data_IF_474382952610
#
_entry.id   IF_474382952610
#
_cell.length_a   1.000
_cell.length_b   1.000
_cell.length_c   1.000
_cell.angle_alpha   90.00
_cell.angle_beta   90.00
_cell.angle_gamma   90.00
#
_symmetry.space_group_name_H-M   'P 1'
#
loop_
_entity.id
_entity.type
_entity.pdbx_description
1 polymer ?
#
# COMPACT_ATOMS: atom_id res chain seq x y z
N UNK A 1 1.53 13.31 -25.23
CA UNK A 1 2.06 12.36 -24.25
C UNK A 1 1.75 11.02 -24.37
N UNK A 2 2.42 10.30 -24.29
CA UNK A 2 2.14 8.74 -23.85
C UNK A 2 3.02 8.24 -22.95
N UNK A 3 2.22 7.44 -22.18
CA UNK A 3 2.66 6.63 -20.91
C UNK A 3 2.60 4.94 -21.13
N UNK A 4 4.12 4.10 -21.04
CA UNK A 4 3.76 2.80 -20.97
C UNK A 4 4.21 2.51 -18.97
N UNK A 5 3.45 1.81 -18.52
CA UNK A 5 3.40 1.18 -17.41
C UNK A 5 3.77 -0.40 -17.26
N UNK A 6 5.04 -0.80 -16.73
CA UNK A 6 5.43 -2.53 -16.41
C UNK A 6 5.42 -2.19 -14.98
N UNK A 7 4.49 -3.91 -14.54
CA UNK A 7 4.64 -4.02 -13.63
C UNK A 7 4.40 -5.67 -13.53
N UNK A 8 4.38 -6.27 -12.61
CA UNK A 8 4.31 -8.43 -13.02
C UNK A 8 3.07 -8.61 -12.85
N UNK A 9 1.79 -8.21 -12.57
CA UNK A 9 0.60 -8.73 -13.12
C UNK A 9 -0.37 -7.24 -12.28
N UNK A 10 -1.88 -7.70 -12.64
CA UNK A 10 -2.84 -6.63 -12.02
C UNK A 10 -3.90 -7.40 -11.03
N UNK A 11 -3.17 -8.17 -9.75
CA UNK A 11 -3.87 -8.70 -8.74
C UNK A 11 -4.03 -7.77 -8.02
N UNK A 12 -4.54 -7.94 -6.93
CA UNK A 12 -4.65 -7.38 -5.91
C UNK A 12 -3.44 -6.70 -4.75
N UNK A 13 -3.10 -5.67 -4.94
CA UNK A 13 -1.71 -5.15 -4.78
C UNK A 13 -2.02 -3.38 -4.32
N UNK A 14 -0.98 -2.67 -3.43
CA UNK A 14 -1.39 -1.39 -3.15
C UNK A 14 -0.32 -0.74 -4.78
N UNK A 15 0.29 -1.65 -5.09
CA UNK A 15 0.80 -0.84 -6.83
C UNK A 15 0.44 -0.99 -7.39
N UNK A 16 -0.56 -2.15 -8.07
CA UNK A 16 -0.92 -2.45 -8.76
C UNK A 16 -2.76 -1.27 -8.61
N UNK A 17 -3.35 -0.64 -7.37
CA UNK A 17 -4.09 -0.11 -7.30
C UNK A 17 -3.31 1.67 -7.57
N UNK A 18 -2.19 1.52 -7.48
CA UNK A 18 -1.57 3.11 -7.46
C UNK A 18 -1.75 3.08 -9.45
N UNK A 19 -0.98 1.97 -9.68
CA UNK A 19 -1.69 2.02 -11.34
C UNK A 19 -2.59 2.03 -12.07
N UNK A 20 -3.44 1.76 -11.87
CA UNK A 20 -5.37 2.10 -11.46
C UNK A 20 -5.34 3.54 -11.50
N UNK A 21 -4.92 4.12 -9.96
CA UNK A 21 -5.42 4.95 -10.03
C UNK A 21 -4.60 6.49 -10.85
N UNK A 22 -3.19 5.86 -11.45
CA UNK A 22 -2.44 6.68 -12.46
C UNK A 22 -3.07 6.77 -13.71
N UNK A 23 -3.75 5.63 -14.22
CA UNK A 23 -4.24 5.41 -15.66
C UNK A 23 -5.49 6.21 -15.40
N UNK A 24 -6.28 6.12 -14.47
CA UNK A 24 -8.00 6.92 -14.45
C UNK A 24 -7.41 8.58 -14.45
N UNK A 25 -6.45 8.85 -13.97
CA UNK A 25 -5.88 10.08 -14.03
C UNK A 25 -5.21 10.88 -14.81
N UNK A 26 -4.44 9.98 -15.47
CA UNK A 26 -3.41 10.06 -16.98
C UNK A 26 -4.45 10.04 -17.97
N UNK A 27 -6.01 9.32 -18.24
CA UNK A 27 -6.58 8.96 -19.74
C UNK A 27 -7.56 10.07 -19.59
N UNK A 28 -7.97 10.45 -18.08
CA UNK A 28 -8.98 11.78 -17.91
C UNK A 28 -8.42 13.27 -18.18
N UNK A 29 -7.14 13.47 -18.36
CA UNK A 29 -6.10 14.22 -18.80
C UNK A 29 -5.50 14.17 -20.55
N UNK A 30 -6.28 13.51 -20.99
CA UNK A 30 -5.99 12.74 -22.92
C UNK A 30 -4.15 12.08 -22.54
N UNK A 31 -3.45 12.17 -21.56
CA UNK A 31 -2.37 10.54 -21.94
C UNK A 31 -2.34 9.45 -22.45
N UNK A 32 -2.04 9.26 -23.38
CA UNK A 32 -2.18 8.04 -23.47
C UNK A 32 -1.67 7.19 -22.43
N UNK A 33 -2.04 5.74 -21.95
CA UNK A 33 -1.68 5.49 -21.42
C UNK A 33 -1.64 3.83 -21.47
N UNK A 34 -0.58 2.88 -22.05
CA UNK A 34 -0.63 1.67 -22.22
C UNK A 34 -0.13 0.86 -20.80
N UNK A 35 -0.40 -0.42 -20.26
CA UNK A 35 -0.16 -0.90 -19.31
C UNK A 35 0.22 -2.48 -20.14
N UNK A 36 1.31 -2.58 -19.53
CA UNK A 36 2.15 -4.09 -19.81
C UNK A 36 2.31 -4.86 -18.58
N UNK A 37 1.78 -6.25 -18.20
CA UNK A 37 1.76 -7.08 -17.01
C UNK A 37 1.31 -8.01 -17.61
N UNK A 38 1.51 -9.11 -16.23
CA UNK A 38 1.04 -11.01 -16.77
C UNK A 38 -0.16 -10.84 -16.36
N UNK A 39 -0.86 -9.97 -16.73
CA UNK A 39 -2.74 -10.39 -16.61
C UNK A 39 -3.11 -9.67 -15.03
N UNK A 40 -4.46 -10.03 -14.72
CA UNK A 40 -5.04 -10.23 -13.49
C UNK A 40 -6.43 -9.36 -13.61
N UNK A 41 -7.24 -9.47 -12.08
CA UNK A 41 -8.45 -8.76 -11.67
C UNK A 41 -9.05 -7.31 -12.34
N UNK A 42 -7.56 -6.57 -12.15
CA UNK A 42 -7.68 -5.15 -12.10
C UNK A 42 -7.43 -4.83 -13.79
N UNK A 43 -7.46 -5.71 -14.45
CA UNK A 43 -7.31 -5.60 -16.29
C UNK A 43 -8.43 -4.34 -16.66
N UNK A 44 -9.58 -5.07 -15.90
CA UNK A 44 -11.12 -4.12 -16.31
C UNK A 44 -11.18 -3.37 -15.85
N UNK A 45 -10.42 -2.76 -14.89
CA UNK A 45 -10.30 -1.56 -14.07
C UNK A 45 -9.39 -0.34 -14.80
N UNK A 46 -8.19 -0.98 -15.40
CA UNK A 46 -7.58 -0.65 -16.12
C UNK A 46 -8.17 -0.13 -17.55
N UNK A 47 -8.81 -0.72 -18.06
CA UNK A 47 -9.47 -0.58 -19.37
C UNK A 47 -10.78 0.23 -18.97
N UNK A 48 -11.17 0.26 -18.09
CA UNK A 48 -12.52 1.05 -18.19
C UNK A 48 -12.09 2.65 -17.84
N UNK A 49 -10.85 2.76 -17.31
CA UNK A 49 -9.95 4.43 -16.82
C UNK A 49 -9.36 4.34 -18.68
N UNK A 50 -9.67 3.87 -19.67
CA UNK A 50 -9.49 4.26 -21.25
C UNK A 50 -7.64 3.93 -21.33
N UNK A 51 -7.03 3.01 -20.16
CA UNK A 51 -5.72 2.85 -20.45
C UNK A 51 -5.85 1.05 -21.62
N UNK A 52 -4.79 1.05 -22.29
CA UNK A 52 -4.50 -0.35 -23.13
C UNK A 52 -3.67 -1.14 -22.52
N UNK A 53 -4.40 -2.15 -22.32
CA UNK A 53 -3.77 -3.35 -21.37
C UNK A 53 -3.06 -4.63 -22.73
N UNK A 54 -1.63 -4.66 -22.35
CA UNK A 54 -0.78 -5.74 -22.81
C UNK A 54 -0.43 -6.86 -22.02
N UNK A 55 -1.03 -8.14 -22.34
CA UNK A 55 -0.59 -9.31 -21.37
C UNK A 55 0.73 -9.61 -21.86
N UNK A 56 1.91 -9.63 -20.86
CA UNK A 56 3.05 -10.37 -21.49
C UNK A 56 3.52 -10.60 -19.76
N UNK A 57 4.38 -11.93 -19.68
CA UNK A 57 4.52 -12.83 -18.40
C UNK A 57 6.21 -11.90 -18.04
N UNK A 58 6.11 -10.63 -18.11
CA UNK A 58 7.49 -10.04 -17.37
C UNK A 58 7.42 -10.30 -15.42
N UNK A 59 6.36 -10.87 -15.21
CA UNK A 59 6.59 -10.71 -13.81
C UNK A 59 7.11 -12.03 -12.66
N UNK A 60 7.54 -12.69 -13.95
CA UNK A 60 8.01 -13.96 -13.11
C UNK A 60 9.24 -13.76 -12.72
N UNK A 61 9.99 -14.23 -11.36
CA UNK A 61 12.00 -14.42 -11.17
C UNK A 61 12.04 -15.55 -11.68
N UNK A 62 12.16 -15.89 -13.18
CA UNK A 62 13.18 -16.59 -14.03
C UNK A 62 13.49 -16.26 -14.33
N UNK A 63 14.63 -16.97 -15.24
CA UNK A 63 15.61 -16.45 -16.11
C UNK A 63 15.16 -16.60 -17.64
N UNK A 64 13.70 -17.17 -18.24
CA UNK A 64 13.11 -16.95 -18.99
C UNK A 64 12.12 -16.21 -19.47
N UNK A 65 11.79 -14.94 -18.15
CA UNK A 65 11.39 -13.54 -18.58
C UNK A 65 12.35 -12.64 -19.18
N UNK A 66 13.44 -12.75 -19.07
CA UNK A 66 14.77 -12.20 -19.78
C UNK A 66 14.39 -12.38 -21.09
N UNK A 67 13.91 -13.56 -21.78
CA UNK A 67 13.31 -13.67 -23.37
C UNK A 67 12.47 -13.07 -23.78
N UNK A 68 11.47 -12.04 -22.51
CA UNK A 68 10.64 -11.00 -23.08
C UNK A 68 11.35 -9.50 -23.59
N UNK A 69 12.56 -9.48 -23.38
CA UNK A 69 13.48 -8.05 -23.64
C UNK A 69 13.15 -7.56 -24.91
N UNK A 70 13.46 -8.62 -25.40
CA UNK A 70 13.10 -8.29 -27.11
C UNK A 70 11.65 -7.91 -27.71
N UNK A 71 10.75 -8.30 -27.48
CA UNK A 71 9.75 -8.48 -27.07
C UNK A 71 8.48 -7.15 -26.50
N UNK A 72 9.18 -6.52 -25.35
CA UNK A 72 9.28 -5.34 -25.01
C UNK A 72 10.11 -4.60 -25.69
N UNK A 73 11.03 -4.65 -26.07
CA UNK A 73 11.89 -3.29 -27.39
C UNK A 73 11.33 -3.36 -28.44
N UNK A 74 10.16 -4.05 -29.10
CA UNK A 74 9.58 -4.17 -30.48
C UNK A 74 8.61 -3.48 -29.56
N UNK A 75 8.07 -3.51 -28.35
CA UNK A 75 6.33 -3.05 -28.17
C UNK A 75 7.05 -1.22 -27.68
N UNK A 76 8.13 -1.06 -27.39
CA UNK A 76 8.39 -0.01 -27.21
C UNK A 76 8.88 0.95 -28.98
N UNK A 77 9.39 0.42 -29.53
CA UNK A 77 9.41 0.76 -31.45
C UNK A 77 7.75 1.17 -31.98
N UNK A 78 7.37 -0.20 -31.42
CA UNK A 78 5.66 -0.23 -32.23
C UNK A 78 4.77 1.49 -30.95
N UNK A 79 4.63 1.09 -30.15
CA UNK A 79 4.16 2.44 -29.32
C UNK A 79 4.79 3.73 -28.76
N UNK A 80 5.65 3.74 -29.66
CA UNK A 80 6.87 4.73 -29.32
C UNK A 80 6.53 5.70 -27.81
N UNK A 81 6.39 5.13 -26.66
CA UNK A 81 6.07 6.15 -25.71
C UNK A 81 7.10 7.19 -25.41
N UNK A 82 6.80 8.09 -25.05
CA UNK A 82 7.70 9.34 -24.37
C UNK A 82 7.87 8.92 -23.04
N UNK A 83 7.20 8.11 -22.19
CA UNK A 83 7.78 7.06 -20.68
C UNK A 83 7.58 6.34 -20.44
N UNK A 84 8.62 5.61 -19.94
CA UNK A 84 8.96 4.02 -19.38
C UNK A 84 8.29 4.17 -18.15
N UNK A 85 7.14 3.84 -17.31
CA UNK A 85 7.63 3.72 -16.16
C UNK A 85 7.63 2.48 -15.61
N UNK A 86 8.61 2.08 -14.57
CA UNK A 86 8.81 0.85 -14.13
C UNK A 86 8.14 0.96 -13.11
N UNK A 87 7.50 -0.28 -12.28
CA UNK A 87 7.24 -0.40 -10.95
C UNK A 87 7.47 -1.69 -10.11
N UNK A 88 8.40 -2.42 -10.48
CA UNK A 88 8.74 -3.52 -9.69
C UNK A 88 9.96 -3.99 -11.03
N UNK A 89 10.75 -4.96 -9.34
CA UNK A 89 12.44 -4.91 -10.40
C UNK A 89 12.50 -5.86 -11.19
N UNK A 90 11.52 -6.84 -11.72
CA UNK A 90 11.75 -8.17 -12.46
C UNK A 90 11.14 -7.05 -13.85
N UNK A 91 10.28 -6.13 -13.77
CA UNK A 91 9.58 -5.79 -14.86
C UNK A 91 10.97 -4.78 -15.10
N UNK A 92 11.50 -4.06 -14.13
CA UNK A 92 12.47 -2.90 -14.24
C UNK A 92 13.62 -3.52 -15.43
N UNK A 93 14.00 -4.93 -14.64
CA UNK A 93 14.96 -5.39 -15.33
C UNK A 93 14.91 -5.47 -17.18
N UNK A 94 13.82 -6.05 -17.48
CA UNK A 94 13.06 -6.41 -18.50
C UNK A 94 12.84 -4.59 -19.37
N UNK A 95 12.47 -3.97 -18.76
CA UNK A 95 12.28 -2.45 -19.61
C UNK A 95 13.72 -1.76 -19.84
N UNK A 96 14.16 -1.86 -18.65
CA UNK A 96 15.62 -1.20 -19.14
C UNK A 96 16.52 -1.49 -20.09
N UNK A 97 16.47 -2.91 -19.67
CA UNK A 97 17.71 -3.69 -20.73
C UNK A 97 16.93 -3.28 -22.27
N UNK A 98 15.22 -3.39 -22.97
CA UNK A 98 14.53 -3.36 -23.71
C UNK A 98 14.80 -1.65 -24.30
N UNK A 99 14.91 -1.08 -23.63
CA UNK A 99 14.96 0.45 -23.36
C UNK A 99 16.24 0.84 -24.18
N UNK A 100 17.45 -0.50 -23.84
CA UNK A 100 18.39 0.27 -24.48
C UNK A 100 19.20 -0.49 -25.72
N UNK A 101 18.03 -1.36 -26.08
CA UNK A 101 18.28 -2.18 -27.64
C UNK A 101 16.88 -0.85 -28.21
N UNK A 102 16.34 -0.23 -28.05
CA UNK A 102 15.76 0.75 -28.86
C UNK A 102 16.50 2.19 -29.04
N UNK A 103 16.50 2.33 -30.41
CA UNK A 103 17.52 3.80 -31.13
C UNK A 103 16.97 4.72 -30.31
N UNK A 104 18.79 5.14 -30.22
CA UNK A 104 18.30 6.53 -29.53
C UNK A 104 17.25 7.83 -29.41
N UNK A 105 17.00 7.90 -30.75
CA UNK A 105 15.66 8.71 -31.18
C UNK A 105 14.05 8.07 -30.69
N UNK A 106 13.95 6.97 -30.26
CA UNK A 106 13.04 6.45 -30.15
C UNK A 106 12.83 5.92 -28.68
N UNK A 107 14.17 6.17 -28.04
CA UNK A 107 14.18 5.71 -26.12
C UNK A 107 13.41 6.87 -25.47
N UNK A 108 12.62 5.91 -24.69
CA UNK A 108 11.73 6.80 -23.99
C UNK A 108 12.57 7.11 -22.69
N UNK A 109 11.90 8.05 -21.91
CA UNK A 109 12.38 8.32 -20.30
C UNK A 109 12.58 7.17 -19.67
N UNK A 110 13.10 7.30 -18.76
CA UNK A 110 12.53 5.37 -18.21
C UNK A 110 12.75 6.07 -16.42
N UNK A 111 11.40 5.81 -16.48
CA UNK A 111 11.14 6.53 -14.86
C UNK A 111 10.80 4.84 -14.06
N UNK A 112 11.58 4.76 -12.88
CA UNK A 112 11.17 3.94 -12.20
C UNK A 112 10.74 4.58 -10.44
N UNK A 113 9.30 3.48 -10.02
CA UNK A 113 9.28 3.78 -8.53
C UNK A 113 9.64 2.85 -7.64
N UNK A 114 10.02 3.44 -6.61
CA UNK A 114 10.11 2.25 -5.18
C UNK A 114 8.92 2.55 -3.94
N UNK A 115 8.41 1.35 -4.46
CA UNK A 115 6.72 0.64 -3.63
C UNK A 115 7.18 0.13 -2.28
N UNK A 116 8.21 -0.09 -2.06
CA UNK A 116 8.60 -0.87 -0.98
C UNK A 116 10.07 -1.20 -0.77
N UNK A 117 10.25 -0.95 0.84
CA UNK A 117 11.61 -1.85 0.96
C UNK A 117 12.21 -3.51 0.39
N UNK A 118 13.29 -2.59 -0.36
CA UNK A 118 13.53 -4.38 -1.06
C UNK A 118 15.13 -4.78 -0.28
N UNK A 119 15.36 -5.95 -0.11
CA UNK A 119 16.93 -6.34 -0.17
C UNK A 119 17.45 -5.30 -0.85
N UNK A 120 18.92 -4.95 0.10
CA UNK A 120 19.78 -3.93 -0.97
C UNK A 120 21.01 -4.80 -1.23
N UNK A 121 21.01 -5.43 -2.86
CA UNK A 121 21.43 -6.04 -3.27
C UNK A 121 21.54 -5.66 -4.77
N UNK A 122 22.57 -6.32 -5.98
CA UNK A 122 22.77 -5.84 -7.36
C UNK A 122 21.58 -5.99 -8.09
N UNK A 123 20.68 -7.18 -7.68
CA UNK A 123 19.19 -7.25 -8.54
C UNK A 123 17.96 -6.19 -8.19
N UNK A 124 18.09 -5.47 -6.97
CA UNK A 124 17.35 -4.59 -6.26
C UNK A 124 17.80 -2.99 -6.85
N UNK A 125 19.16 -2.67 -6.93
CA UNK A 125 19.56 -2.19 -7.78
C UNK A 125 18.94 -1.39 -9.05
N UNK A 126 18.35 -2.27 -10.09
CA UNK A 126 17.82 -1.76 -11.13
C UNK A 126 16.89 -0.58 -10.97
N UNK A 127 16.16 -0.89 -9.45
CA UNK A 127 15.40 0.23 -9.16
C UNK A 127 15.49 1.59 -9.20
N UNK A 128 17.18 1.67 -8.92
CA UNK A 128 17.81 3.05 -9.42
C UNK A 128 18.42 3.53 -9.87
N UNK A 129 17.98 2.62 -11.03
CA UNK A 129 18.77 2.75 -12.52
C UNK A 129 17.69 3.95 -13.50
N UNK A 130 16.75 4.00 -12.90
CA UNK A 130 15.91 5.01 -13.99
C UNK A 130 16.75 6.39 -14.17
N UNK A 131 16.24 7.09 -15.45
CA UNK A 131 16.63 8.43 -15.65
C UNK A 131 16.06 9.32 -14.64
N UNK A 132 14.90 9.12 -14.16
CA UNK A 132 13.79 9.21 -12.27
C UNK A 132 13.81 8.53 -11.90
N UNK A 133 13.72 8.72 -10.64
CA UNK A 133 12.97 7.75 -9.89
C UNK A 133 12.35 8.14 -8.46
N UNK A 134 11.52 7.45 -8.60
CA UNK A 134 10.13 8.62 -7.94
C UNK A 134 10.10 7.43 -6.46
N UNK A 135 10.54 8.13 -5.53
CA UNK A 135 10.09 7.46 -3.93
C UNK A 135 8.64 7.72 -3.31
N UNK A 136 8.24 6.55 -2.84
CA UNK A 136 6.79 6.95 -2.37
C UNK A 136 6.55 7.56 -0.82
N UNK A 137 7.33 8.54 -0.04
CA UNK A 137 7.81 8.54 0.86
C UNK A 137 9.10 8.99 1.56
N UNK A 138 9.46 9.93 2.25
CA UNK A 138 10.72 10.61 2.90
C UNK A 138 11.44 9.66 2.98
N UNK A 139 10.88 8.51 3.85
CA UNK A 139 11.56 7.44 4.15
C UNK A 139 12.06 6.75 2.96
N UNK A 140 11.35 6.35 2.26
CA UNK A 140 11.98 6.14 1.15
C UNK A 140 13.06 6.42 0.36
N UNK A 141 12.72 8.18 -0.30
CA UNK A 141 14.06 8.51 -0.45
C UNK A 141 15.31 8.63 0.70
N UNK A 142 15.47 8.56 1.98
CA UNK A 142 16.32 8.35 2.77
C UNK A 142 17.23 6.79 2.80
N UNK A 143 16.09 5.50 2.70
CA UNK A 143 16.68 4.65 1.85
C UNK A 143 17.62 4.63 0.68
N UNK A 144 17.30 4.98 -0.62
CA UNK A 144 17.82 5.12 -1.46
C UNK A 144 19.20 5.60 -1.69
N UNK A 145 19.12 6.91 -0.89
CA UNK A 145 20.35 7.69 -0.58
C UNK A 145 21.46 7.08 -0.19
N UNK A 146 20.90 6.33 0.84
CA UNK A 146 21.62 5.44 2.06
C UNK A 146 22.60 3.80 1.36
N UNK A 147 21.66 3.32 0.45
CA UNK A 147 21.50 1.79 0.13
C UNK A 147 22.53 2.01 -1.62
N UNK A 148 22.07 3.37 -2.36
CA UNK A 148 22.05 3.02 -3.35
C UNK A 148 22.66 4.16 -3.83
N UNK A 149 23.96 4.48 -3.11
CA UNK A 149 24.58 6.10 -3.29
C UNK A 149 25.24 6.71 -4.37
N UNK A 150 25.43 5.40 -5.63
CA UNK A 150 25.69 6.05 -7.19
C UNK A 150 24.24 6.87 -7.44
N UNK A 151 22.75 6.78 -7.08
CA UNK A 151 22.07 7.80 -7.77
C UNK A 151 22.21 8.85 -7.02
N UNK A 152 22.21 10.31 -7.69
CA UNK A 152 22.38 11.10 -7.51
C UNK A 152 20.98 12.02 -7.39
N UNK A 153 20.72 12.30 -6.26
CA UNK A 153 19.64 13.02 -5.22
C UNK A 153 18.72 13.77 -6.32
N UNK A 154 19.58 14.71 -7.72
CA UNK A 154 18.27 15.26 -7.79
C UNK A 154 17.50 14.13 -9.46
N UNK A 155 17.69 13.45 -9.26
CA UNK A 155 16.96 12.07 -9.84
C UNK A 155 15.96 11.54 -9.29
N UNK A 156 15.97 12.03 -7.72
CA UNK A 156 14.77 11.03 -7.13
C UNK A 156 13.78 12.17 -6.85
N UNK A 157 12.92 11.97 -6.72
CA UNK A 157 11.13 12.93 -6.82
C UNK A 157 10.47 12.05 -5.45
N UNK A 158 10.31 12.56 -4.46
CA UNK A 158 9.74 12.14 -3.62
C UNK A 158 7.93 12.29 -4.44
N UNK A 159 7.15 11.24 -4.45
CA UNK A 159 5.52 11.45 -4.78
C UNK A 159 4.55 10.31 -3.93
N UNK A 160 4.29 10.74 -2.56
CA UNK A 160 3.50 9.65 -2.13
C UNK A 160 2.45 9.01 -2.61
N UNK A 161 2.03 7.78 -2.34
CA UNK A 161 0.76 7.62 -2.78
C UNK A 161 -0.60 8.11 -2.03
N UNK A 162 -1.52 7.95 -2.60
CA UNK A 162 -2.57 9.17 -2.59
C UNK A 162 -3.69 8.56 -1.86
N UNK A 163 -4.59 9.20 -1.53
CA UNK A 163 -6.28 8.47 -1.14
C UNK A 163 -7.35 9.62 -2.26
N UNK A 164 -8.35 8.71 -2.30
CA UNK A 164 -9.31 9.57 -2.68
C UNK A 164 -10.34 10.54 -2.50
N UNK A 165 -10.44 11.94 -2.11
CA UNK A 165 -10.39 12.25 -0.51
C UNK A 165 -12.11 12.24 -1.27
N UNK A 166 -12.90 12.33 -2.86
CA UNK A 166 -14.08 12.00 -3.31
C UNK A 166 -14.95 10.71 -2.56
N UNK A 167 -14.02 9.33 -2.19
CA UNK A 167 -14.72 8.41 -1.60
C UNK A 167 -13.93 7.91 -0.02
N UNK A 168 -13.10 8.99 0.47
CA UNK A 168 -12.68 8.55 1.73
C UNK A 168 -12.80 10.02 2.11
N UNK A 169 -13.59 10.15 2.86
CA UNK A 169 -13.95 11.69 4.11
C UNK A 169 -14.64 11.52 5.13
N UNK A 170 -14.51 12.26 6.19
CA UNK A 170 -14.59 11.92 7.56
C UNK A 170 -16.33 11.72 8.07
N UNK A 171 -16.95 12.18 7.25
CA UNK A 171 -18.41 11.89 7.26
C UNK A 171 -18.75 11.05 6.15
N UNK A 172 -18.23 10.22 5.47
CA UNK A 172 -18.94 8.75 5.04
C UNK A 172 -19.19 7.68 5.98
N UNK A 173 -20.09 7.44 5.68
CA UNK A 173 -20.88 6.37 6.64
C UNK A 173 -21.19 5.33 5.34
N UNK A 174 -21.24 3.76 6.17
CA UNK A 174 -21.55 2.28 5.78
C UNK A 174 -23.37 2.73 5.12
N UNK A 175 -23.40 2.22 4.29
CA UNK A 175 -24.95 1.66 4.34
C UNK A 175 -25.60 1.29 5.35
N UNK A 176 -26.92 1.55 5.43
CA UNK A 176 -27.79 0.49 6.23
C UNK A 176 -27.95 -1.01 6.76
N UNK A 177 -27.91 -1.40 4.84
CA UNK A 177 -27.58 -2.98 4.40
C UNK A 177 -26.41 -3.07 5.27
N UNK A 178 -25.61 -2.32 4.43
CA UNK A 178 -24.26 -2.87 4.83
C UNK A 178 -24.06 -3.09 6.31
N UNK A 179 -24.32 -2.19 7.22
CA UNK A 179 -25.04 -2.21 8.71
C UNK A 179 -25.49 -3.40 9.31
N UNK A 180 -26.68 -3.99 8.55
CA UNK A 180 -27.43 -4.86 8.93
C UNK A 180 -26.47 -5.80 8.84
N UNK A 181 -25.94 -6.22 7.84
CA UNK A 181 -25.15 -7.06 7.46
C UNK A 181 -23.88 -7.48 8.35
N UNK A 182 -23.66 -6.78 8.56
CA UNK A 182 -22.08 -6.35 9.29
C UNK A 182 -22.57 -7.09 11.03
N UNK A 183 -23.98 -6.60 11.71
CA UNK A 183 -24.02 -7.06 12.92
C UNK A 183 -24.64 -8.60 13.01
N UNK A 184 -24.79 -8.91 11.65
CA UNK A 184 -25.59 -10.24 11.33
C UNK A 184 -24.23 -11.33 11.43
N UNK A 185 -23.33 -10.69 10.78
CA UNK A 185 -22.25 -11.54 10.77
C UNK A 185 -21.12 -11.82 11.94
N UNK A 186 -21.18 -10.26 12.29
CA UNK A 186 -20.04 -10.25 13.62
C UNK A 186 -21.11 -10.15 14.87
N UNK A 187 -21.84 -10.50 15.74
CA UNK A 187 -22.38 -9.75 16.47
C UNK A 187 -21.81 -9.96 17.79
N UNK A 188 -20.95 -10.58 18.10
CA UNK A 188 -19.66 -10.10 18.93
C UNK A 188 -19.21 -9.34 19.60
N UNK A 189 -19.09 -8.49 17.88
CA UNK A 189 -18.65 -7.03 17.94
C UNK A 189 -19.57 -6.01 18.80
N UNK A 190 -20.82 -5.71 18.90
CA UNK A 190 -21.61 -4.97 19.85
C UNK A 190 -21.23 -5.07 21.22
N UNK A 191 -21.26 -2.94 20.97
CA UNK A 191 -20.82 -3.08 22.74
C UNK A 191 -18.90 -3.39 22.74
N UNK A 192 -18.14 -3.76 21.27
CA UNK A 192 -16.77 -3.47 22.41
C UNK A 192 -16.17 -2.60 21.69
N UNK A 193 -14.80 -2.25 22.38
CA UNK A 193 -13.80 -1.26 21.67
C UNK A 193 -13.45 -2.13 20.07
N UNK A 194 -13.87 -1.75 19.41
CA UNK A 194 -13.08 -2.86 18.30
C UNK A 194 -11.36 -2.06 17.61
N UNK A 195 -10.69 -2.97 17.36
CA UNK A 195 -9.60 -2.68 17.08
C UNK A 195 -9.19 -3.18 15.80
N UNK A 196 -9.26 -2.53 14.63
CA UNK A 196 -8.73 -3.10 13.52
C UNK A 196 -7.59 -3.21 12.88
N UNK A 197 -7.05 -4.32 12.59
CA UNK A 197 -5.97 -4.57 12.22
C UNK A 197 -5.49 -5.31 10.68
N UNK A 198 -6.00 -4.40 9.46
CA UNK A 198 -5.66 -4.65 8.06
C UNK A 198 -4.46 -5.14 7.10
N UNK A 199 -4.21 -5.76 6.48
CA UNK A 199 -3.57 -6.03 5.88
C UNK A 199 -3.01 -7.78 6.05
N UNK A 200 -2.33 -8.42 5.07
CA UNK A 200 -2.37 -9.62 4.95
C UNK A 200 -1.50 -10.14 6.16
N UNK A 201 -1.96 -11.17 6.71
CA UNK A 201 -1.67 -12.35 7.84
C UNK A 201 0.11 -12.60 7.67
N UNK A 202 0.79 -11.81 8.14
CA UNK A 202 2.24 -12.60 7.75
C UNK A 202 3.21 -12.03 9.84
N UNK A 203 3.59 -12.92 9.63
CA UNK A 203 4.80 -12.14 10.74
C UNK A 203 5.16 -10.81 10.99
N UNK A 204 5.75 -10.09 9.77
CA UNK A 204 5.97 -8.41 9.71
C UNK A 204 5.17 -8.02 10.24
N UNK A 205 3.47 -8.50 9.70
CA UNK A 205 2.30 -7.26 9.87
C UNK A 205 2.00 -7.36 11.51
N UNK A 206 2.84 -8.03 12.49
CA UNK A 206 2.24 -7.98 13.66
C UNK A 206 1.15 -8.49 14.47
N UNK A 207 0.13 -9.33 14.20
CA UNK A 207 -0.66 -9.72 14.73
C UNK A 207 -0.47 -10.37 15.60
N UNK A 208 0.37 -10.88 16.11
CA UNK A 208 0.93 -11.85 17.34
C UNK A 208 1.26 -10.57 18.73
N UNK A 209 1.75 -9.54 18.25
CA UNK A 209 1.37 -8.61 19.06
C UNK A 209 -0.23 -8.12 19.85
N UNK A 210 -1.17 -8.85 18.98
CA UNK A 210 -2.45 -8.09 19.92
C UNK A 210 -2.75 -8.87 21.48
N UNK A 211 -2.22 -10.23 21.05
CA UNK A 211 -2.28 -10.88 22.41
C UNK A 211 -1.91 -10.07 23.62
N UNK A 212 -0.70 -9.62 23.66
CA UNK A 212 -0.29 -8.81 25.08
C UNK A 212 -1.32 -7.73 25.05
N UNK A 213 -1.51 -6.91 23.98
CA UNK A 213 -2.21 -5.73 23.89
C UNK A 213 -3.51 -5.70 24.48
N UNK A 214 -4.11 -7.18 23.88
CA UNK A 214 -5.20 -7.40 24.41
C UNK A 214 -5.48 -8.09 26.19
N UNK A 215 -4.74 -8.64 25.99
CA UNK A 215 -4.90 -8.91 27.35
C UNK A 215 -4.46 -7.87 28.67
N UNK A 216 -3.89 -7.17 28.30
CA UNK A 216 -3.97 -5.71 29.33
C UNK A 216 -4.72 -4.62 29.20
N UNK A 217 -4.89 -4.51 27.76
CA UNK A 217 -6.82 -3.69 28.02
C UNK A 217 -7.73 -4.44 29.03
N UNK A 218 -8.17 -6.05 28.57
CA UNK A 218 -8.88 -6.77 29.68
C UNK A 218 -8.62 -6.19 30.66
N UNK A 219 -7.31 -6.75 31.12
CA UNK A 219 -7.20 -6.68 32.99
C UNK A 219 -7.21 -4.75 33.01
N UNK A 220 -7.56 -4.19 32.50
CA UNK A 220 -8.19 -2.90 32.66
C UNK A 220 -9.47 -2.23 32.33
N UNK A 221 -10.00 -3.91 32.24
CA UNK A 221 -11.63 -3.79 32.41
C UNK A 221 -12.35 -3.78 31.10
N UNK A 222 -11.41 -3.05 29.97
CA UNK A 222 -12.06 -2.49 29.07
C UNK A 222 -11.97 -3.49 27.68
N UNK A 223 -13.29 -3.48 27.41
CA UNK A 223 -13.79 -4.99 26.34
C UNK A 223 -13.54 -4.36 25.05
N UNK A 224 -12.02 -4.62 24.43
CA UNK A 224 -11.40 -4.70 23.49
C UNK A 224 -11.66 -5.96 22.62
N UNK A 225 -11.69 -5.39 21.44
CA UNK A 225 -11.90 -6.74 20.18
C UNK A 225 -10.74 -6.16 19.09
N UNK A 226 -9.85 -7.45 18.65
CA UNK A 226 -9.44 -7.38 17.50
C UNK A 226 -10.08 -7.92 16.38
N UNK A 227 -10.26 -6.99 15.25
CA UNK A 227 -10.89 -7.49 13.59
C UNK A 227 -9.57 -7.36 12.73
N UNK A 228 -9.36 -8.48 12.24
CA UNK A 228 -8.19 -9.15 11.51
C UNK A 228 -8.50 -8.90 10.17
N UNK A 229 -8.32 -8.28 9.38
CA UNK A 229 -9.01 -7.74 7.99
C UNK A 229 -7.71 -8.44 6.92
N UNK A 230 -7.71 -9.32 6.57
CA UNK A 230 -7.43 -9.94 5.50
C UNK A 230 -6.79 -11.55 5.33
N UNK A 231 -5.98 -12.12 4.48
CA UNK A 231 -5.65 -13.80 4.58
C UNK A 231 -3.80 -13.80 4.50
N UNK A 232 -4.19 -15.04 4.85
CA UNK A 232 -2.57 -15.31 4.40
C UNK A 232 -2.28 -15.99 3.04
N UNK A 233 -1.29 -15.96 2.73
CA UNK A 233 -0.95 -16.34 1.26
C UNK A 233 -1.30 -17.46 1.03
N UNK A 234 -1.71 -18.25 -0.14
CA UNK A 234 -1.85 -19.71 -0.24
C UNK A 234 -0.63 -20.51 -0.39
N UNK A 235 -0.53 -21.65 0.66
CA UNK A 235 0.77 -22.20 1.11
C UNK A 235 0.96 -21.66 2.44
N UNK A 236 0.52 -20.59 3.39
CA UNK A 236 1.40 -20.24 4.50
C UNK A 236 0.07 -20.25 5.64
N UNK A 237 -1.17 -21.28 5.53
CA UNK A 237 -2.06 -21.41 6.15
C UNK A 237 -1.85 -21.52 7.77
N UNK A 238 -0.82 -22.36 7.94
CA UNK A 238 -0.45 -22.61 9.13
C UNK A 238 0.02 -21.94 10.26
N UNK A 239 0.51 -20.53 9.66
CA UNK A 239 0.62 -19.38 10.40
C UNK A 239 -0.51 -18.78 10.62
N UNK A 240 -1.68 -18.98 10.18
CA UNK A 240 -3.13 -18.27 11.03
C UNK A 240 -3.37 -19.14 12.18
N UNK A 241 -2.86 -20.52 11.51
CA UNK A 241 -3.39 -21.36 13.00
C UNK A 241 -2.72 -21.74 13.89
N UNK A 242 -1.21 -20.99 13.95
CA UNK A 242 -0.38 -20.85 15.05
C UNK A 242 -0.96 -19.59 15.58
N UNK A 243 -1.84 -18.91 15.25
CA UNK A 243 -2.00 -17.25 15.82
C UNK A 243 -3.29 -17.76 16.71
N UNK A 244 -4.28 -18.57 15.71
CA UNK A 244 -5.44 -18.69 16.58
C UNK A 244 -5.35 -19.94 17.78
N UNK A 245 -4.19 -20.81 17.77
CA UNK A 245 -3.46 -21.17 19.12
C UNK A 245 -2.89 -20.98 20.18
N UNK A 246 -1.98 -19.01 19.57
CA UNK A 246 -1.60 -18.90 20.82
C UNK A 246 -2.78 -17.57 21.33
N UNK A 247 -3.76 -17.48 20.32
CA UNK A 247 -4.81 -16.61 21.27
C UNK A 247 -5.86 -17.45 21.65
N UNK A 248 -6.29 -18.41 21.63
CA UNK A 248 -6.66 -19.57 22.66
C UNK A 248 -5.36 -20.00 24.05
N UNK A 249 -4.31 -20.41 23.65
CA UNK A 249 -3.63 -20.40 25.11
C UNK A 249 -3.74 -19.44 25.72
N UNK A 250 -4.07 -17.78 25.34
CA UNK A 250 -4.01 -16.68 26.24
C UNK A 250 -5.39 -16.34 26.76
N UNK A 251 -6.39 -17.17 26.22
CA UNK A 251 -7.57 -17.07 26.87
C UNK A 251 -8.26 -16.26 25.69
N UNK A 252 -7.85 -15.55 24.84
CA UNK A 252 -8.02 -14.70 24.09
C UNK A 252 -9.05 -15.00 22.71
N UNK A 253 -9.16 -15.77 22.74
CA UNK A 253 -10.19 -16.69 21.28
C UNK A 253 -11.40 -16.08 21.08
N UNK A 254 -12.53 -15.01 22.24
CA UNK A 254 -13.31 -14.36 21.91
C UNK A 254 -13.13 -12.93 21.98
N UNK A 255 -12.40 -12.96 21.60
CA UNK A 255 -11.88 -11.05 21.83
C UNK A 255 -10.91 -10.92 20.36
N UNK A 256 -10.90 -11.58 19.32
CA UNK A 256 -10.27 -11.53 17.70
C UNK A 256 -11.41 -12.31 16.61
N UNK A 257 -11.83 -11.56 15.73
CA UNK A 257 -12.64 -11.42 14.53
C UNK A 257 -11.66 -11.95 13.25
N UNK A 258 -11.58 -13.25 12.84
CA UNK A 258 -11.17 -12.92 11.37
C UNK A 258 -11.91 -13.08 10.12
N UNK A 259 -11.67 -11.22 9.49
CA UNK A 259 -12.93 -11.43 8.35
C UNK A 259 -12.40 -11.93 7.30
N UNK A 260 -11.18 -12.85 7.22
CA UNK A 260 -10.73 -12.60 6.04
C UNK A 260 -10.46 -11.59 5.31
N UNK A 261 -10.52 -12.03 3.45
CA UNK A 261 -10.29 -10.85 2.74
C UNK A 261 -11.22 -9.84 2.45
N UNK A 262 -10.97 -8.45 2.37
CA UNK A 262 -12.54 -7.77 2.42
C UNK A 262 -12.18 -6.57 1.23
N UNK A 263 -13.15 -6.62 0.12
CA UNK A 263 -13.29 -5.85 -0.89
C UNK A 263 -14.27 -4.18 -0.39
N UNK A 264 -14.57 -4.51 0.79
CA UNK A 264 -14.86 -3.13 1.40
C UNK A 264 -14.77 -2.89 2.74
N UNK A 265 -12.94 -2.88 2.64
CA UNK A 265 -12.38 -2.25 3.50
C UNK A 265 -12.71 -1.01 4.13
N UNK A 266 -13.20 -0.50 3.48
CA UNK A 266 -13.55 1.65 3.89
C UNK A 266 -14.75 0.96 4.96
N UNK A 267 -15.68 0.02 4.36
CA UNK A 267 -16.88 0.38 5.33
C UNK A 267 -16.53 -0.32 6.92
N UNK A 268 -15.48 -1.41 6.51
CA UNK A 268 -15.02 -2.15 8.05
C UNK A 268 -13.94 -0.87 8.98
N UNK A 269 -13.05 -0.53 7.78
CA UNK A 269 -12.72 0.91 8.64
C UNK A 269 -12.93 1.66 9.63
N UNK A 270 -14.44 1.93 8.58
CA UNK A 270 -15.42 3.26 9.41
C UNK A 270 -16.40 2.05 10.77
N UNK A 271 -16.31 0.98 10.81
CA UNK A 271 -17.20 0.34 11.61
C UNK A 271 -16.28 -0.52 12.95
N UNK A 272 -14.86 0.21 12.66
CA UNK A 272 -13.83 0.26 13.81
C UNK A 272 -14.12 1.49 14.94
N UNK A 273 -13.74 1.44 16.10
CA UNK A 273 -13.07 2.25 16.62
C UNK A 273 -11.47 3.03 16.71
N UNK A 274 -10.82 2.15 16.05
CA UNK A 274 -9.29 2.18 16.01
C UNK A 274 -8.47 1.58 14.76
N UNK A 275 -7.87 2.20 13.73
CA UNK A 275 -7.25 0.84 13.27
C UNK A 275 -5.36 1.11 13.41
N UNK A 276 -4.81 -0.34 13.79
CA UNK A 276 -3.97 -0.60 14.34
C UNK A 276 -2.72 -0.63 12.86
N UNK A 277 -1.66 -0.20 13.04
CA UNK A 277 -0.26 -0.79 12.27
C UNK A 277 0.56 -1.13 12.84
N UNK A 278 0.93 -2.50 13.51
CA UNK A 278 1.73 -2.95 14.11
C UNK A 278 2.87 -3.84 12.94
N UNK A 279 3.05 -3.44 12.57
CA UNK A 279 4.14 -3.74 11.18
C UNK A 279 5.39 -3.58 12.00
N UNK A 280 6.12 -4.79 11.79
CA UNK A 280 7.35 -4.71 12.68
C UNK A 280 8.88 -4.31 11.95
N UNK A 281 8.40 -4.05 10.10
CA UNK A 281 9.85 -3.43 9.70
C UNK A 281 9.04 -2.84 9.29
N UNK A 282 9.82 -1.51 8.37
CA UNK A 282 9.52 -0.14 8.04
C UNK A 282 7.90 -0.29 6.85
N UNK A 283 7.11 0.36 6.79
CA UNK A 283 6.07 0.36 5.25
C UNK A 283 6.97 1.10 5.18
N UNK A 284 6.68 1.42 3.28
CA UNK A 284 7.35 2.40 2.51
C UNK A 284 6.09 3.17 2.62
N UNK A 285 5.42 3.59 3.02
CA UNK A 285 4.29 4.17 3.06
C UNK A 285 3.11 4.24 3.84
N UNK A 286 2.12 3.47 3.95
CA UNK A 286 0.90 2.79 4.57
C UNK A 286 -0.01 3.25 4.57
N UNK A 287 -0.84 3.06 3.16
CA UNK A 287 -1.61 3.23 2.09
C UNK A 287 -3.31 3.20 3.54
N UNK A 288 -3.16 2.16 3.70
CA UNK A 288 -4.07 1.45 5.01
C UNK A 288 -4.50 2.51 6.10
N UNK A 289 -3.62 3.22 6.09
CA UNK A 289 -3.04 4.15 7.50
C UNK A 289 -3.72 5.11 6.57
N UNK A 290 -3.33 5.96 5.93
CA UNK A 290 -3.68 7.25 5.11
C UNK A 290 -5.26 6.76 4.41
N UNK A 291 -6.13 5.69 4.49
CA UNK A 291 -7.10 5.67 4.07
C UNK A 291 -8.02 5.49 5.36
N UNK A 292 -7.59 4.91 6.24
CA UNK A 292 -8.06 5.35 7.54
C UNK A 292 -8.56 6.76 8.23
N UNK A 293 -6.93 7.39 8.40
CA UNK A 293 -7.35 8.51 8.30
C UNK A 293 -7.91 9.74 8.34
N UNK A 294 -8.08 9.42 6.43
CA UNK A 294 -8.90 10.11 5.37
C UNK A 294 -10.54 9.99 5.73
N UNK A 295 -10.81 8.83 6.08
CA UNK A 295 -12.21 8.60 6.58
C UNK A 295 -12.26 8.95 8.26
N UNK A 296 -11.29 9.91 8.64
CA UNK A 296 -11.37 10.38 9.86
C UNK A 296 -11.52 9.62 11.50
N UNK A 297 -10.58 8.17 10.55
CA UNK A 297 -10.50 7.49 11.92
C UNK A 297 -9.21 7.22 12.53
N UNK A 298 -9.21 7.17 14.00
CA UNK A 298 -8.09 6.90 14.53
C UNK A 298 -7.17 6.18 14.14
N UNK A 299 -5.88 6.22 13.98
CA UNK A 299 -4.70 5.50 13.94
C UNK A 299 -3.86 4.98 14.82
N UNK A 300 -3.82 4.04 15.40
CA UNK A 300 -2.76 4.16 16.38
C UNK A 300 -1.13 2.82 15.52
N UNK A 301 -0.04 3.17 15.59
CA UNK A 301 0.93 2.39 14.70
C UNK A 301 2.88 2.56 15.21
N UNK A 302 3.02 1.65 15.01
CA UNK A 302 5.08 1.77 15.34
C UNK A 302 5.17 2.87 14.48
N UNK A 303 6.19 3.36 15.01
CA UNK A 303 6.93 5.30 14.62
C UNK A 303 7.48 5.18 13.44
N UNK A 304 7.66 4.30 12.38
CA UNK A 304 8.52 3.78 11.47
C UNK A 304 7.75 3.88 10.39
N UNK A 305 9.06 4.18 9.52
CA UNK A 305 8.86 4.16 7.84
C UNK A 305 7.97 4.90 7.42
N UNK A 306 6.93 4.88 6.26
CA UNK A 306 5.76 5.88 6.04
C UNK A 306 4.60 6.03 6.84
N UNK A 307 4.64 4.65 7.54
CA UNK A 307 3.15 5.12 8.71
C UNK A 307 3.55 5.92 9.54
N UNK A 308 4.60 6.33 10.35
CA UNK A 308 5.39 6.88 10.97
C UNK A 308 5.49 8.72 10.48
N UNK A 309 5.72 8.38 9.14
CA UNK A 309 5.69 9.56 8.62
C UNK A 309 4.09 10.56 8.20
N UNK A 310 3.21 9.58 8.12
CA UNK A 310 1.54 9.69 8.01
C UNK A 310 0.89 10.26 9.54
N UNK A 311 1.33 9.47 10.52
CA UNK A 311 1.11 9.59 11.90
C UNK A 311 1.32 11.15 12.56
N UNK A 312 2.91 11.86 12.19
CA UNK A 312 3.28 13.05 12.20
C UNK A 312 2.60 14.20 11.89
N UNK A 313 1.83 13.70 10.29
CA UNK A 313 1.37 14.84 9.65
C UNK A 313 -0.49 14.80 10.38
N UNK A 314 -1.05 13.53 10.39
CA UNK A 314 -2.41 13.97 10.92
C UNK A 314 -2.86 13.28 12.03
N UNK A 315 -2.01 12.74 12.93
CA UNK A 315 -2.20 12.19 14.19
C UNK A 315 -1.17 11.84 15.16
N UNK A 316 -0.14 12.64 15.31
CA UNK A 316 1.09 13.01 16.19
C UNK A 316 1.41 11.57 17.11
N UNK A 317 -0.22 11.77 18.61
CA UNK A 317 -0.12 11.22 19.37
C UNK A 317 -0.51 9.74 19.05
N UNK A 318 -0.49 9.37 18.12
CA UNK A 318 -1.19 7.81 17.61
C UNK A 318 0.72 7.07 16.97
N UNK A 319 1.77 7.20 17.97
CA UNK A 319 2.84 7.05 17.09
C UNK A 319 3.20 6.50 18.25
N UNK A 320 3.84 4.81 18.40
CA UNK A 320 4.64 4.19 19.52
C UNK A 320 5.39 3.52 19.26
N UNK A 321 6.88 3.78 20.09
CA UNK A 321 7.73 2.70 19.65
C UNK A 321 7.97 1.19 19.28
N UNK A 322 8.15 0.95 18.11
CA UNK A 322 8.06 -0.10 17.82
C UNK A 322 8.48 -1.21 19.02
N UNK A 323 7.25 -1.94 18.75
CA UNK A 323 7.24 -3.30 19.77
C UNK A 323 6.82 -3.11 20.94
N UNK A 324 6.76 -2.06 21.38
CA UNK A 324 5.84 -1.43 23.12
C UNK A 324 4.63 -1.55 22.96
N UNK A 325 3.66 -2.86 23.37
CA UNK A 325 2.32 -2.94 23.28
C UNK A 325 1.99 -2.89 24.49
N UNK A 326 3.07 -2.70 25.83
CA UNK A 326 2.59 -1.89 26.82
C UNK A 326 1.80 -0.34 26.43
N UNK A 327 2.60 0.63 26.21
CA UNK A 327 2.41 2.10 25.49
C UNK A 327 1.46 2.01 24.63
N UNK A 328 1.05 1.21 23.67
CA UNK A 328 0.15 1.23 22.72
C UNK A 328 -1.14 0.95 23.73
N UNK A 329 -1.09 -0.15 24.53
CA UNK A 329 -2.29 0.05 25.44
C UNK A 329 -3.00 0.90 26.25
N UNK A 330 -1.90 2.10 26.89
CA UNK A 330 -1.64 2.91 27.65
C UNK A 330 -2.56 4.10 27.11
N UNK A 331 -2.13 4.27 25.12
CA UNK A 331 -2.69 5.31 24.20
C UNK A 331 -4.02 4.31 24.08
N UNK A 332 -4.53 3.66 24.20
CA UNK A 332 -5.66 2.96 23.71
C UNK A 332 -6.95 2.86 24.42
N UNK A 333 -6.00 3.03 25.77
CA UNK A 333 -6.74 2.85 27.23
C UNK A 333 -7.33 4.66 27.27
N UNK A 334 -6.86 5.73 26.94
CA UNK A 334 -7.09 6.86 26.56
C UNK A 334 -8.07 6.60 25.66
N UNK A 335 -8.20 6.30 24.77
CA UNK A 335 -8.73 6.63 23.54
C UNK A 335 -10.16 5.93 23.55
N UNK A 336 -10.42 4.92 24.27
CA UNK A 336 -11.61 4.38 24.79
C UNK A 336 -12.53 5.06 25.62
N UNK A 337 -11.80 6.31 26.59
CA UNK A 337 -12.24 7.44 26.99
C UNK A 337 -12.29 8.72 25.92
N UNK A 338 -11.83 8.99 25.36
CA UNK A 338 -11.57 10.30 24.76
C UNK A 338 -10.75 10.13 23.25
N UNK A 339 -11.64 9.34 22.38
CA UNK A 339 -11.43 8.99 20.92
C UNK A 339 -10.58 10.75 20.10
N UNK A 340 -9.65 10.74 20.05
CA UNK A 340 -8.88 11.85 19.06
C UNK A 340 -9.50 12.00 17.36
N UNK A 341 -9.58 13.28 17.02
CA UNK A 341 -9.63 13.33 15.74
C UNK A 341 -8.72 13.83 14.92
N UNK A 342 -8.59 13.02 14.08
CA UNK A 342 -7.33 12.61 13.07
C UNK A 342 -7.56 14.38 12.26
N UNK A 343 -6.43 14.50 11.79
CA UNK A 343 -6.13 16.17 11.16
C UNK A 343 -7.19 15.72 9.38
N UNK A 344 -7.76 16.99 9.12
CA UNK A 344 -8.58 17.12 8.33
C UNK A 344 -8.76 18.38 8.03
N UNK A 345 -9.31 19.01 6.49
CA UNK A 345 -8.99 18.02 5.22
C UNK A 345 -7.55 17.36 4.89
N UNK A 346 -7.53 16.30 4.46
CA UNK A 346 -6.49 15.88 3.51
C UNK A 346 -5.32 17.06 3.12
N UNK A 347 -4.12 16.89 3.43
CA UNK A 347 -3.55 18.34 3.11
C UNK A 347 -3.26 17.24 1.88
N UNK A 348 -2.09 18.43 1.18
CA UNK A 348 -1.45 17.81 0.09
C UNK A 348 -0.11 17.71 0.47
N UNK A 349 0.98 16.72 0.52
CA UNK A 349 1.00 15.77 -1.18
C UNK A 349 -0.33 15.06 -0.88
N UNK A 350 -1.12 14.39 -0.25
CA UNK A 350 -1.93 12.88 -0.15
C UNK A 350 -3.16 13.01 -0.89
N UNK A 351 -3.20 13.97 -1.43
CA UNK A 351 -4.63 13.97 -2.44
C UNK A 351 -4.55 13.09 -3.93
N UNK A 352 -5.34 12.48 -3.99
CA UNK A 352 -4.99 11.67 -5.78
C UNK A 352 -4.55 13.09 -7.00
N UNK A 353 -5.28 13.72 -6.65
CA UNK A 353 -4.72 15.18 -7.77
C UNK A 353 -3.17 15.55 -7.30
N UNK A 354 -2.66 15.38 -6.20
CA UNK A 354 -1.04 16.04 -5.79
C UNK A 354 -0.25 14.70 -6.74
N UNK A 355 -1.21 13.50 -6.51
CA UNK A 355 0.25 11.95 -6.67
C UNK A 355 0.19 12.47 -8.08
N UNK A 356 -1.19 12.85 -9.05
CA UNK A 356 -1.14 12.19 -10.38
C UNK A 356 -0.16 13.45 -11.50
N UNK A 357 -0.24 14.76 -10.75
CA UNK A 357 0.69 16.32 -10.78
C UNK A 357 2.36 15.72 -10.57
N UNK A 358 2.49 15.31 -9.55
CA UNK A 358 3.52 14.80 -8.87
C UNK A 358 3.99 13.71 -10.41
N UNK A 359 3.75 12.79 -10.58
CA UNK A 359 3.98 12.13 -11.47
C UNK A 359 4.05 12.69 -12.73
N UNK A 360 3.39 13.66 -13.18
CA UNK A 360 3.74 14.43 -14.30
C UNK A 360 4.57 15.61 -14.65
N UNK A 361 4.92 16.20 -13.45
CA UNK A 361 5.94 16.55 -13.38
C UNK A 361 7.16 16.00 -13.61
N UNK A 362 7.19 14.99 -12.93
CA UNK A 362 8.46 13.44 -12.99
C UNK A 362 8.68 13.41 -14.85
N UNK A 363 7.32 13.47 -15.04
CA UNK A 363 7.17 12.73 -16.54
C UNK A 363 7.67 13.94 -17.68
N UNK A 364 7.17 15.52 -17.27
CA UNK A 364 8.17 16.20 -18.00
C UNK A 364 9.55 16.46 -18.14
N UNK A 365 9.56 15.90 -17.18
CA UNK A 365 11.47 16.54 -16.72
C UNK A 365 12.58 15.76 -17.67
#
# INVERSE_FOLDING_TARGET
MKVMHLLPSLSSGGVEQVVVELCQGLCARGVETVVVSGGGPLEKDVTAAGARHITLPIGRKSIRTFLMVPRVAKLIREERPDVLHLHSRVPAWVGWLAARRVEKALRPLVVTSFHGFHSVNFYSAIMAKGDRVIAVSECMKRHILENYPATPEEKITVVPNSVDTSLNFPEYRPSDDWWRQWRHDYPELEGKFTLCLPGRITRIKGAAHLIPLLSDLRARGIPAHAVIVGETKKGKEALRQELEDAFAIAGLQDAVTWTGFRRDLRDVLCACDVTLSLTLIPESFGKTTLDALALGRPVAGYEHGGVGELLDVFLPQGKIPVGNTSAMADLLATWYQTPPTPKSPIPSPFRREDMLQGHLHVYAK
#
